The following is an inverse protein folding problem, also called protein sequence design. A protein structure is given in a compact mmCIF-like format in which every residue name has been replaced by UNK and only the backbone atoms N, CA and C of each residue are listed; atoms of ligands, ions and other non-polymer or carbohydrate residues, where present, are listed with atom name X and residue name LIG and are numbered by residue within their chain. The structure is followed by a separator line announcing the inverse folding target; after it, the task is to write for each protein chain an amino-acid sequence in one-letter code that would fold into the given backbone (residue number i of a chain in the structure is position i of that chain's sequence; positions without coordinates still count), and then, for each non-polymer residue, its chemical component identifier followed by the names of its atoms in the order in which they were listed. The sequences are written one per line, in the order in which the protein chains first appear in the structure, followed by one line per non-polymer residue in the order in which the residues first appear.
data_IF_470900242645
#
_entry.id   IF_470900242645
#
_cell.length_a   1.000
_cell.length_b   1.000
_cell.length_c   1.000
_cell.angle_alpha   90.00
_cell.angle_beta   90.00
_cell.angle_gamma   90.00
#
_symmetry.space_group_name_H-M   'P 1'
#
loop_
_entity.id
_entity.type
_entity.pdbx_description
1 polymer ?
#
# COMPACT_ATOMS: atom_id res chain seq x y z
N UNK A 1 -23.80 -25.44 2.54
CA UNK A 1 -23.67 -24.89 3.78
C UNK A 1 -22.11 -24.28 3.30
N UNK A 2 -20.99 -24.81 3.26
CA UNK A 2 -19.90 -23.80 3.07
C UNK A 2 -19.71 -23.31 1.82
N UNK A 3 -20.25 -23.72 0.58
CA UNK A 3 -20.48 -22.69 -0.37
C UNK A 3 -21.44 -21.43 -0.37
N UNK A 4 -22.24 -21.45 0.56
CA UNK A 4 -23.28 -20.66 1.24
C UNK A 4 -22.44 -19.28 1.86
N UNK A 5 -21.58 -20.01 3.14
CA UNK A 5 -20.95 -19.18 3.84
C UNK A 5 -19.93 -18.09 3.30
N UNK A 6 -18.88 -18.67 2.35
CA UNK A 6 -18.15 -18.37 0.99
C UNK A 6 -18.42 -17.34 0.60
N UNK A 7 -19.64 -17.65 -0.06
CA UNK A 7 -20.08 -16.56 -1.10
C UNK A 7 -20.88 -15.18 0.12
N UNK A 8 -21.30 -15.43 1.40
CA UNK A 8 -21.45 -14.49 2.04
C UNK A 8 -20.47 -13.65 2.67
N UNK A 9 -19.32 -14.43 2.66
CA UNK A 9 -17.86 -13.95 3.12
C UNK A 9 -17.84 -12.96 1.92
N UNK A 10 -17.65 -13.25 0.93
CA UNK A 10 -17.25 -12.60 -0.67
C UNK A 10 -17.91 -11.21 -0.46
N UNK A 11 -19.69 -11.27 -0.71
CA UNK A 11 -20.10 -10.53 -0.58
C UNK A 11 -19.96 -9.35 0.25
N UNK A 12 -19.33 -9.87 1.54
CA UNK A 12 -19.36 -8.74 2.46
C UNK A 12 -17.80 -8.08 2.36
N UNK A 13 -17.06 -9.02 2.55
CA UNK A 13 -16.05 -8.03 2.11
C UNK A 13 -15.83 -7.61 0.60
N UNK A 14 -16.55 -7.45 -0.67
CA UNK A 14 -16.99 -6.77 -1.45
C UNK A 14 -17.57 -5.29 -1.47
N UNK A 15 -18.62 -5.03 -0.34
CA UNK A 15 -19.59 -4.57 0.60
C UNK A 15 -18.72 -3.58 0.95
N UNK A 16 -17.56 -4.05 1.87
CA UNK A 16 -16.34 -3.31 3.09
C UNK A 16 -16.11 -2.73 1.75
N UNK A 17 -15.03 -3.23 1.00
CA UNK A 17 -14.10 -2.61 0.09
C UNK A 17 -15.25 -1.34 -0.62
N UNK A 18 -15.85 -1.47 -1.75
CA UNK A 18 -16.84 -0.44 -2.08
C UNK A 18 -17.25 1.07 -1.03
N UNK A 19 -17.95 0.40 0.15
CA UNK A 19 -17.49 1.63 1.32
C UNK A 19 -16.44 2.47 1.65
N UNK A 20 -15.24 1.79 1.57
CA UNK A 20 -14.44 1.93 1.74
C UNK A 20 -13.85 2.89 0.73
N UNK A 21 -13.75 2.48 -0.55
CA UNK A 21 -13.25 3.13 -1.36
C UNK A 21 -14.27 4.68 -1.53
N UNK A 22 -14.88 4.70 -1.23
CA UNK A 22 -15.89 5.76 -1.01
C UNK A 22 -15.41 6.86 -0.21
N UNK A 23 -14.43 6.93 1.00
CA UNK A 23 -13.66 7.14 2.29
C UNK A 23 -13.26 8.39 0.78
N UNK A 24 -12.63 9.96 1.92
CA UNK A 24 -11.50 11.14 1.11
C UNK A 24 -10.66 10.47 1.17
N UNK A 25 -10.06 10.35 -0.23
CA UNK A 25 -9.16 10.16 -0.77
C UNK A 25 -7.64 10.99 -0.24
N UNK A 26 -6.58 10.20 0.67
CA UNK A 26 -5.71 10.98 0.99
C UNK A 26 -4.84 11.61 -0.02
N UNK A 27 -3.88 12.78 0.09
CA UNK A 27 -3.18 13.00 -0.94
C UNK A 27 -1.86 11.81 -0.43
N UNK A 28 -1.63 11.20 -0.72
CA UNK A 28 -0.98 9.76 -0.34
C UNK A 28 -0.88 9.00 -1.97
N UNK A 29 0.24 8.44 -2.08
CA UNK A 29 1.13 7.65 -2.95
C UNK A 29 1.28 6.66 -2.37
N UNK A 30 1.30 5.77 -2.88
CA UNK A 30 1.68 3.90 -2.23
C UNK A 30 2.62 3.29 -3.05
N UNK A 31 3.77 2.85 -2.74
CA UNK A 31 4.68 2.06 -3.91
C UNK A 31 5.21 0.94 -3.62
N UNK A 32 4.99 0.18 -4.38
CA UNK A 32 5.91 -1.36 -4.20
C UNK A 32 6.43 -1.65 -5.31
N UNK A 33 7.61 -2.27 -5.35
CA UNK A 33 8.44 -2.98 -6.32
C UNK A 33 8.74 -4.61 -6.04
N UNK A 34 8.35 -5.51 -7.05
CA UNK A 34 8.96 -6.84 -7.07
C UNK A 34 7.86 -7.62 -5.65
N UNK A 35 6.68 -7.42 -5.61
CA UNK A 35 5.62 -7.75 -4.03
C UNK A 35 6.50 -6.93 -2.90
N UNK A 36 7.39 -6.17 -3.07
CA UNK A 36 7.69 -4.86 -1.73
C UNK A 36 8.99 -5.84 -1.29
N UNK A 37 10.12 -6.36 -2.26
CA UNK A 37 10.95 -6.94 -1.96
C UNK A 37 12.23 -6.07 -1.76
N UNK A 38 12.27 -5.00 -2.87
CA UNK A 38 12.93 -4.03 -3.29
C UNK A 38 12.41 -2.37 -3.36
N UNK A 39 13.26 -1.77 -3.04
CA UNK A 39 13.73 -0.44 -2.89
C UNK A 39 14.19 -0.05 -4.92
N UNK A 40 13.59 -0.18 -6.18
CA UNK A 40 13.90 -0.74 -7.41
C UNK A 40 12.80 -0.19 -8.57
N UNK A 41 12.75 -0.30 -9.88
CA UNK A 41 12.77 -0.30 -11.06
C UNK A 41 11.97 0.85 -11.09
N UNK A 42 11.02 0.79 -12.13
CA UNK A 42 10.23 2.21 -12.21
C UNK A 42 9.69 2.84 -11.28
N UNK A 43 8.89 2.23 -9.65
CA UNK A 43 8.12 2.54 -9.10
C UNK A 43 9.07 3.59 -8.45
N UNK A 44 10.59 2.80 -8.15
CA UNK A 44 11.08 4.17 -7.02
C UNK A 44 11.81 5.58 -8.05
N UNK A 45 11.71 5.24 -9.15
CA UNK A 45 11.99 6.62 -10.38
C UNK A 45 10.99 7.37 -10.39
N UNK A 46 10.03 7.16 -10.50
CA UNK A 46 8.26 7.82 -9.77
C UNK A 46 8.38 8.06 -8.50
N UNK A 47 9.18 7.10 -7.65
CA UNK A 47 8.56 7.78 -6.11
C UNK A 47 10.27 9.23 -5.66
N UNK A 48 10.62 9.08 -6.46
CA UNK A 48 11.81 9.86 -6.06
C UNK A 48 11.65 11.22 -7.10
N UNK A 49 10.65 10.80 -8.35
CA UNK A 49 10.36 12.58 -9.35
C UNK A 49 8.83 12.92 -8.19
N UNK A 50 8.24 12.30 -7.36
CA UNK A 50 6.96 12.83 -7.15
C UNK A 50 7.10 13.37 -5.09
N UNK A 51 8.18 12.66 -4.72
CA UNK A 51 8.83 12.97 -3.35
C UNK A 51 9.56 14.72 -3.40
N UNK A 52 10.41 15.22 -4.80
CA UNK A 52 11.37 16.50 -4.95
C UNK A 52 10.27 17.43 -5.94
N UNK A 53 9.22 16.63 -6.37
CA UNK A 53 8.80 17.55 -7.28
C UNK A 53 7.43 17.84 -6.80
N UNK A 54 6.60 17.18 -6.12
CA UNK A 54 5.23 17.43 -5.32
C UNK A 54 5.18 16.99 -3.66
N UNK A 55 5.96 17.95 -2.64
CA UNK A 55 5.63 17.58 -1.46
C UNK A 55 4.61 17.50 -0.62
N UNK A 56 3.35 18.32 -1.22
CA UNK A 56 1.78 18.00 -1.04
C UNK A 56 1.44 16.82 -0.91
N UNK A 57 2.08 15.97 -1.50
CA UNK A 57 1.68 14.14 -1.10
C UNK A 57 2.81 13.69 -0.51
N UNK A 58 1.81 12.97 0.54
CA UNK A 58 2.80 11.88 1.45
C UNK A 58 3.42 10.53 0.25
N UNK A 59 4.38 10.19 -0.09
CA UNK A 59 4.68 9.20 0.02
C UNK A 59 4.89 7.92 0.74
N UNK A 60 4.74 6.23 0.37
CA UNK A 60 4.86 5.28 1.60
C UNK A 60 5.35 4.41 0.50
N UNK A 61 6.08 3.47 1.31
CA UNK A 61 6.55 2.60 0.25
C UNK A 61 5.86 1.17 1.15
N UNK A 62 5.41 -0.34 0.40
CA UNK A 62 4.68 -0.95 0.81
C UNK A 62 5.57 -2.25 0.96
N UNK A 63 6.33 -2.50 1.81
CA UNK A 63 7.55 -3.51 2.10
C UNK A 63 7.10 -4.53 2.56
N UNK A 64 7.79 -5.53 2.47
CA UNK A 64 7.79 -7.35 2.30
C UNK A 64 8.41 -7.37 4.09
N UNK A 65 7.70 -8.13 5.02
CA UNK A 65 8.58 -8.27 6.58
C UNK A 65 9.69 -9.28 6.14
N UNK A 66 11.07 -8.63 6.78
CA UNK A 66 12.42 -9.29 6.11
C UNK A 66 13.14 -8.57 5.30
N UNK A 67 12.51 -7.44 4.65
CA UNK A 67 12.99 -6.74 3.34
C UNK A 67 13.44 -5.40 3.42
N UNK A 68 13.08 -4.69 4.96
CA UNK A 68 13.10 -3.67 5.49
C UNK A 68 14.30 -2.49 5.05
N UNK A 69 15.57 -3.03 4.99
CA UNK A 69 16.95 -2.89 4.90
C UNK A 69 16.91 -2.05 3.94
N UNK A 70 16.70 -1.97 3.04
CA UNK A 70 17.33 -0.93 1.88
C UNK A 70 16.09 0.16 2.52
N UNK A 71 15.26 0.28 2.45
CA UNK A 71 14.33 1.37 2.95
C UNK A 71 14.81 1.88 3.98
N UNK A 72 15.37 1.43 5.30
CA UNK A 72 15.90 1.74 6.48
C UNK A 72 16.97 2.58 5.87
N UNK A 73 17.64 1.85 4.66
CA UNK A 73 19.45 2.46 5.01
C UNK A 73 19.32 4.37 3.70
N UNK A 74 18.00 3.76 2.95
CA UNK A 74 17.92 4.76 2.07
C UNK A 74 16.42 6.44 2.83
N UNK A 75 16.28 5.94 3.79
CA UNK A 75 15.71 6.67 4.64
C UNK A 75 14.14 6.97 4.05
N UNK A 76 13.62 6.14 3.77
CA UNK A 76 12.42 6.33 3.03
C UNK A 76 11.59 5.69 3.71
N UNK A 77 10.14 6.53 3.97
CA UNK A 77 9.25 5.80 4.90
C UNK A 77 8.59 4.86 4.30
N UNK A 78 8.50 3.61 5.20
CA UNK A 78 7.29 2.56 4.42
C UNK A 78 6.34 2.13 5.81
N UNK A 79 5.68 0.79 5.60
CA UNK A 79 4.75 0.41 6.54
C UNK A 79 5.14 -1.34 5.60
N UNK A 80 4.86 -2.14 6.55
CA UNK A 80 4.56 -3.19 6.52
C UNK A 80 3.52 -3.92 5.86
N UNK A 81 3.88 -4.69 4.50
CA UNK A 81 2.87 -5.26 3.50
C UNK A 81 1.61 -6.11 4.14
N UNK A 82 0.22 -6.06 4.00
CA UNK A 82 -0.85 -6.84 4.86
C UNK A 82 -0.73 -6.62 6.27
N UNK A 83 0.17 -5.67 6.87
CA UNK A 83 -0.27 -5.28 8.51
C UNK A 83 -1.75 -4.36 7.97
N UNK A 84 -1.78 -4.02 9.26
CA UNK A 84 -3.28 -3.29 10.13
C UNK A 84 -3.23 -1.84 9.26
N UNK A 85 -1.55 -1.63 9.54
CA UNK A 85 -1.55 -0.01 9.11
C UNK A 85 -1.76 0.11 7.47
N UNK A 86 -1.17 -1.01 7.03
CA UNK A 86 -1.70 -1.36 5.52
C UNK A 86 -2.38 -1.32 5.07
N UNK A 87 -3.61 -1.80 5.46
CA UNK A 87 -4.43 -2.04 5.19
C UNK A 87 -5.64 -0.62 5.14
N UNK A 88 -5.15 0.06 6.15
CA UNK A 88 -6.04 1.59 6.75
C UNK A 88 -5.16 2.47 5.70
N UNK A 89 -4.05 2.32 5.00
CA UNK A 89 -3.43 3.23 3.85
C UNK A 89 -4.13 2.48 2.25
N UNK A 90 -4.93 1.71 1.85
CA UNK A 90 -5.17 0.89 0.56
C UNK A 90 -6.96 0.40 1.00
N UNK A 91 -7.43 1.67 0.66
CA UNK A 91 -9.13 1.63 0.87
C UNK A 91 -9.30 1.17 -0.76
#
# INVERSE_FOLDING_TARGET
MKKFLENSIHQAIKACFFFLGKLPKKKLFIFESFHGKQYSDNPRAIFEYIRDNCPEYQCIWAVKKGYEIPFVEENVPFVKRLSWRWLWLMP
#
